data_IF_051390607104
#
_entry.id   IF_051390607104
#
_cell.length_a   1.000
_cell.length_b   1.000
_cell.length_c   1.000
_cell.angle_alpha   90.00
_cell.angle_beta   90.00
_cell.angle_gamma   90.00
#
_symmetry.space_group_name_H-M   'P 1'
#
loop_
_entity.id
_entity.type
_entity.pdbx_description
1 polymer ?
#
# COMPACT_ATOMS: atom_id res chain seq x y z
N UNK A 1 -1.78 -20.30 7.86
CA UNK A 1 -1.08 -19.40 6.95
C UNK A 1 -0.41 -20.51 6.04
N UNK A 2 0.32 -20.29 5.20
CA UNK A 2 1.46 -20.93 4.42
C UNK A 2 2.74 -20.52 5.63
N UNK A 3 3.53 -20.87 5.79
CA UNK A 3 4.88 -20.95 6.57
C UNK A 3 5.80 -20.18 5.96
N UNK A 4 6.06 -18.84 6.06
CA UNK A 4 7.24 -18.67 5.29
C UNK A 4 8.55 -19.74 4.65
N UNK A 5 9.02 -19.18 3.52
CA UNK A 5 10.24 -19.50 3.18
C UNK A 5 11.61 -18.89 3.82
N UNK A 6 11.00 -17.39 3.92
CA UNK A 6 12.37 -16.51 4.33
C UNK A 6 11.67 -15.99 5.82
N UNK A 7 11.70 -16.40 6.76
CA UNK A 7 11.09 -15.98 8.06
C UNK A 7 11.59 -14.61 8.43
N UNK A 8 10.51 -13.75 8.83
CA UNK A 8 10.73 -12.20 9.37
C UNK A 8 11.89 -12.52 10.55
N UNK A 9 13.17 -11.34 10.29
CA UNK A 9 13.78 -10.93 11.67
C UNK A 9 12.69 -10.42 13.10
N UNK A 10 11.49 -9.57 12.69
CA UNK A 10 11.23 -9.13 13.49
C UNK A 10 9.05 -8.89 12.66
N UNK A 11 8.82 -8.90 14.23
CA UNK A 11 7.42 -9.92 13.83
C UNK A 11 6.53 -8.92 14.13
N UNK A 12 5.31 -8.49 13.56
CA UNK A 12 4.32 -7.40 14.60
C UNK A 12 3.97 -8.08 15.91
N UNK A 13 3.79 -6.87 16.99
CA UNK A 13 2.98 -7.48 17.78
C UNK A 13 1.39 -7.11 17.57
N UNK A 14 0.77 -8.29 18.95
CA UNK A 14 -0.62 -8.39 18.74
C UNK A 14 -1.55 -7.26 19.15
N UNK A 15 -2.41 -6.93 17.76
CA UNK A 15 -3.27 -5.99 17.99
C UNK A 15 -3.98 -5.48 19.70
N UNK A 16 -3.78 -4.49 20.22
CA UNK A 16 -3.86 -3.72 21.79
C UNK A 16 -2.74 -3.83 22.15
N UNK A 17 -1.33 -4.73 22.01
CA UNK A 17 -0.15 -4.77 22.53
C UNK A 17 1.12 -3.59 22.34
N UNK A 18 0.68 -2.59 22.10
CA UNK A 18 0.73 -1.28 21.93
C UNK A 18 -0.12 -0.10 22.57
N UNK A 19 0.31 0.47 23.65
CA UNK A 19 -0.72 2.33 23.23
C UNK A 19 0.69 3.11 23.01
N UNK A 20 0.10 4.20 22.23
CA UNK A 20 0.70 5.43 22.16
C UNK A 20 0.24 6.36 23.12
N UNK A 21 1.50 7.22 23.44
CA UNK A 21 1.02 8.96 23.74
C UNK A 21 1.73 9.75 23.48
N UNK A 22 1.76 10.61 23.42
CA UNK A 22 2.28 12.18 22.93
C UNK A 22 1.60 12.39 21.56
N UNK A 23 2.47 12.66 20.37
CA UNK A 23 2.36 13.75 19.53
C UNK A 23 1.98 12.70 18.21
N UNK A 24 2.28 11.61 17.99
CA UNK A 24 2.17 10.27 17.16
C UNK A 24 0.41 9.94 17.02
N UNK A 25 0.19 9.67 18.74
CA UNK A 25 -1.02 9.49 19.21
C UNK A 25 -2.12 10.16 19.49
N UNK A 26 -1.94 11.38 19.42
CA UNK A 26 -2.57 12.69 18.57
C UNK A 26 -3.36 12.95 17.42
N UNK A 27 -2.29 12.41 16.55
CA UNK A 27 -2.27 12.43 15.54
C UNK A 27 -3.30 10.90 15.03
N UNK A 28 -2.87 9.90 15.48
CA UNK A 28 -3.48 8.69 15.24
C UNK A 28 -4.95 8.74 15.49
N UNK A 29 -5.07 9.15 16.74
CA UNK A 29 -6.45 9.72 17.07
C UNK A 29 -7.29 10.60 16.39
N UNK A 30 -6.76 11.42 15.74
CA UNK A 30 -7.39 12.39 14.71
C UNK A 30 -7.88 11.30 13.10
N UNK A 31 -7.11 10.78 13.00
CA UNK A 31 -6.80 10.11 11.61
C UNK A 31 -8.59 9.43 12.05
N UNK A 32 -8.60 8.98 13.21
CA UNK A 32 -9.75 8.02 13.92
C UNK A 32 -10.89 8.67 14.00
N UNK A 33 -10.94 9.70 14.52
CA UNK A 33 -12.28 10.00 14.66
C UNK A 33 -12.81 11.60 13.67
N UNK A 34 -11.44 12.27 13.44
CA UNK A 34 -11.88 12.89 12.81
C UNK A 34 -11.87 13.10 10.92
N UNK A 35 -11.54 11.78 10.61
CA UNK A 35 -11.16 11.24 9.34
C UNK A 35 -11.76 9.85 8.96
N UNK A 36 -11.37 9.04 9.74
CA UNK A 36 -12.19 7.28 9.22
C UNK A 36 -13.46 7.43 9.49
N UNK A 37 -14.20 7.87 10.64
CA UNK A 37 -15.57 7.87 11.06
C UNK A 37 -15.96 9.16 10.14
N UNK A 38 -15.78 9.83 9.82
CA UNK A 38 -16.24 10.81 8.81
C UNK A 38 -16.69 10.50 7.06
N UNK A 39 -15.64 10.28 7.06
CA UNK A 39 -15.46 9.73 5.24
C UNK A 39 -17.57 8.77 5.11
N UNK A 40 -17.97 9.51 3.98
CA UNK A 40 -19.08 9.49 3.69
C UNK A 40 -19.03 8.31 2.79
N UNK A 41 -19.22 6.68 3.00
CA UNK A 41 -18.95 5.31 2.33
C UNK A 41 -19.28 5.64 1.00
N UNK A 42 -21.14 6.36 0.98
CA UNK A 42 -21.50 6.23 -0.42
C UNK A 42 -21.30 6.40 -1.50
N UNK A 43 -20.04 7.13 -1.53
CA UNK A 43 -19.83 7.44 -2.60
C UNK A 43 -18.55 6.56 -3.51
N UNK A 44 -17.98 6.13 -2.31
CA UNK A 44 -16.91 4.85 -2.72
C UNK A 44 -17.62 3.55 -2.71
N UNK A 45 -18.47 3.15 -2.73
CA UNK A 45 -19.09 2.31 -2.90
C UNK A 45 -20.08 2.16 -4.15
N UNK A 46 -20.69 3.13 -4.91
CA UNK A 46 -21.82 3.75 -5.49
C UNK A 46 -20.96 3.42 -6.95
N UNK A 47 -19.93 3.03 -7.48
CA UNK A 47 -19.66 2.45 -8.43
C UNK A 47 -18.97 0.83 -8.72
N UNK A 48 -19.55 0.14 -8.05
CA UNK A 48 -19.65 -1.21 -7.77
C UNK A 48 -21.09 -1.45 -7.69
N UNK A 49 -22.07 -0.73 -6.99
CA UNK A 49 -22.99 -1.16 -6.79
C UNK A 49 -24.07 -0.71 -8.33
N UNK A 50 -23.48 0.49 -8.91
CA UNK A 50 -23.89 0.75 -10.77
C UNK A 50 -22.64 1.54 -11.02
N UNK A 51 -22.24 0.73 -12.05
CA UNK A 51 -21.77 1.13 -12.92
C UNK A 51 -21.72 1.86 -14.12
N UNK A 52 -20.70 2.31 -14.91
CA UNK A 52 -19.63 2.94 -14.55
C UNK A 52 -19.34 3.51 -13.35
N UNK A 53 -18.17 3.74 -12.55
CA UNK A 53 -17.58 4.65 -11.56
C UNK A 53 -17.83 5.67 -11.98
N UNK A 54 -18.08 6.79 -10.86
CA UNK A 54 -17.31 7.65 -11.27
C UNK A 54 -16.23 8.71 -11.90
N UNK A 55 -15.52 7.88 -11.72
CA UNK A 55 -13.90 8.33 -12.48
C UNK A 55 -13.17 6.93 -12.56
N UNK A 56 -12.02 7.21 -13.30
CA UNK A 56 -11.39 5.52 -13.40
C UNK A 56 -11.06 4.76 -12.29
N UNK A 57 -10.15 5.42 -11.55
CA UNK A 57 -9.67 5.17 -10.19
C UNK A 57 -10.63 4.84 -9.05
N UNK A 58 -12.31 5.27 -8.81
CA UNK A 58 -12.88 5.22 -8.21
C UNK A 58 -12.45 3.91 -6.76
N UNK A 59 -12.94 2.49 -7.78
CA UNK A 59 -12.68 1.90 -7.01
C UNK A 59 -11.81 1.43 -6.14
N UNK A 60 -10.34 2.58 -6.41
CA UNK A 60 -9.12 2.37 -4.99
C UNK A 60 -9.89 2.23 -3.67
N UNK A 61 -10.86 3.71 -3.69
CA UNK A 61 -10.90 4.23 -2.09
C UNK A 61 -11.43 3.36 -0.89
N UNK A 62 -12.50 2.82 -1.23
CA UNK A 62 -12.87 1.78 -0.62
C UNK A 62 -12.34 0.80 0.55
N UNK A 63 -11.33 0.22 -0.90
CA UNK A 63 -10.01 -0.61 -0.27
C UNK A 63 -9.16 -0.14 0.70
N UNK A 64 -8.63 0.94 0.53
CA UNK A 64 -7.37 1.83 1.14
C UNK A 64 -8.39 2.47 2.27
N UNK A 65 -10.04 2.91 2.45
CA UNK A 65 -10.64 2.97 3.61
C UNK A 65 -10.23 1.78 4.37
N UNK A 66 -11.14 0.58 3.82
CA UNK A 66 -11.23 -0.59 4.55
C UNK A 66 -9.53 -1.06 5.69
N UNK A 67 -8.68 -1.16 4.83
CA UNK A 67 -7.07 -1.30 5.22
C UNK A 67 -7.19 0.00 6.50
N UNK A 68 -7.41 0.43 6.21
CA UNK A 68 -6.99 1.87 7.55
C UNK A 68 -7.91 2.07 8.19
N UNK A 69 -9.08 1.57 7.97
CA UNK A 69 -10.39 1.55 9.07
C UNK A 69 -9.70 0.84 9.90
N UNK A 70 -9.99 -1.07 9.46
CA UNK A 70 -9.36 -1.70 10.41
C UNK A 70 -8.05 -2.05 10.98
N UNK A 71 -7.19 -1.32 10.54
CA UNK A 71 -5.46 -1.11 11.48
C UNK A 71 -6.45 -0.16 12.85
N UNK A 72 -7.01 0.74 12.24
CA UNK A 72 -7.35 1.81 13.16
C UNK A 72 -8.23 1.72 14.36
N UNK A 73 -9.42 0.79 14.34
CA UNK A 73 -10.63 0.17 14.83
C UNK A 73 -9.19 -1.14 15.85
N UNK A 74 -8.20 -1.91 15.25
CA UNK A 74 -7.70 -2.71 15.85
C UNK A 74 -6.49 -2.49 17.00
N UNK A 75 -6.53 -0.95 16.67
CA UNK A 75 -5.65 -0.07 17.90
C UNK A 75 -6.38 0.60 18.66
N UNK A 76 -7.84 1.33 18.54
CA UNK A 76 -8.36 2.00 19.11
C UNK A 76 -9.96 1.70 19.74
N UNK A 77 -9.96 0.23 19.55
CA UNK A 77 -11.46 -0.42 19.63
C UNK A 77 -12.43 0.36 19.60
N UNK A 78 -12.40 1.37 18.66
CA UNK A 78 -13.43 1.79 18.14
C UNK A 78 -14.94 1.48 18.02
N UNK A 79 -16.05 1.75 18.77
CA UNK A 79 -17.17 0.74 18.10
C UNK A 79 -17.84 1.33 16.85
N UNK A 80 -17.69 2.08 16.95
CA UNK A 80 -18.71 2.91 15.46
C UNK A 80 -18.09 2.68 14.72
N UNK A 81 -16.43 2.70 14.38
CA UNK A 81 -15.30 2.58 13.47
C UNK A 81 -15.87 0.96 12.97
N UNK A 82 -15.84 0.16 13.99
CA UNK A 82 -16.10 -1.43 13.63
C UNK A 82 -17.69 -1.49 12.84
N UNK A 83 -18.24 -0.96 13.56
CA UNK A 83 -19.89 -1.18 13.11
C UNK A 83 -19.40 -0.94 11.54
N UNK A 84 -19.17 0.36 11.25
CA UNK A 84 -19.09 1.15 9.78
C UNK A 84 -18.07 0.64 9.14
N UNK A 85 -17.13 -0.36 9.60
CA UNK A 85 -16.13 -1.08 8.81
C UNK A 85 -16.32 -2.68 8.08
N UNK A 86 -17.44 -3.13 9.16
CA UNK A 86 -18.16 -4.21 8.94
C UNK A 86 -19.38 -4.27 7.30
N UNK A 87 -19.77 -2.96 7.82
CA UNK A 87 -20.95 -2.48 6.54
C UNK A 87 -20.11 -2.09 5.32
N UNK A 88 -19.17 -1.63 5.52
CA UNK A 88 -18.47 -1.76 4.41
C UNK A 88 -17.95 -2.83 3.56
N UNK A 89 -17.45 -3.93 4.18
CA UNK A 89 -17.21 -4.66 4.04
C UNK A 89 -18.17 -5.77 3.45
N UNK A 90 -19.25 -5.63 4.30
CA UNK A 90 -20.79 -6.16 3.55
C UNK A 90 -21.06 -6.33 2.17
N UNK A 91 -21.15 -4.93 2.56
CA UNK A 91 -21.57 -4.01 1.02
C UNK A 91 -20.93 -4.26 -0.07
N UNK A 92 -19.73 -4.30 0.34
CA UNK A 92 -18.25 -4.52 -0.81
C UNK A 92 -18.34 -6.02 -1.50
N UNK A 93 -18.48 -7.13 -0.69
CA UNK A 93 -18.82 -8.08 -0.98
C UNK A 93 -20.02 -8.36 -1.67
N UNK A 94 -21.08 -8.14 -1.43
CA UNK A 94 -22.65 -7.97 -2.12
C UNK A 94 -22.23 -7.58 -3.03
N UNK A 95 -21.25 -6.55 -3.69
CA UNK A 95 -21.05 -5.83 -4.90
C UNK A 95 -20.54 -6.58 -5.89
N UNK A 96 -20.20 -7.86 -5.47
CA UNK A 96 -19.10 -8.55 -6.40
C UNK A 96 -20.04 -9.73 -7.31
N UNK A 97 -19.73 -9.36 -8.58
CA UNK A 97 -20.68 -10.36 -9.59
C UNK A 97 -19.87 -11.85 -9.70
N UNK A 98 -20.82 -12.13 -10.31
CA UNK A 98 -20.92 -13.85 -10.60
C UNK A 98 -19.47 -14.70 -10.82
N UNK A 99 -18.85 -14.15 -11.73
CA UNK A 99 -17.73 -13.86 -12.25
C UNK A 99 -16.45 -14.01 -11.36
N UNK A 100 -16.90 -13.46 -9.73
CA UNK A 100 -15.78 -12.84 -9.39
C UNK A 100 -15.31 -11.41 -9.52
N UNK A 101 -16.20 -10.90 -10.51
CA UNK A 101 -15.40 -9.35 -10.87
C UNK A 101 -15.45 -8.57 -9.53
N UNK A 102 -14.83 -7.50 -8.92
CA UNK A 102 -14.86 -6.21 -8.22
C UNK A 102 -14.45 -5.05 -8.54
N UNK A 103 -14.61 -4.53 -9.64
CA UNK A 103 -14.23 -3.40 -9.74
C UNK A 103 -15.40 -2.46 -10.11
N UNK A 104 -15.05 -1.20 -10.91
CA UNK A 104 -16.04 -0.22 -11.03
C UNK A 104 -16.47 0.22 -12.50
N UNK A 105 -16.17 -0.59 -13.23
CA UNK A 105 -16.38 -0.38 -14.65
C UNK A 105 -17.31 -1.51 -15.78
N UNK A 106 -17.84 -1.15 -16.44
CA UNK A 106 -18.63 -1.79 -17.09
C UNK A 106 -18.40 -3.03 -18.21
N UNK A 107 -18.70 -4.07 -18.69
CA UNK A 107 -18.35 -5.33 -18.78
C UNK A 107 -17.16 -4.81 -20.13
N UNK A 108 -17.72 -3.81 -21.13
CA UNK A 108 -16.76 -3.45 -22.69
C UNK A 108 -15.66 -3.11 -21.89
N UNK A 109 -15.47 -2.33 -20.73
CA UNK A 109 -14.48 -1.53 -20.44
C UNK A 109 -13.34 -2.13 -18.97
N UNK A 110 -13.89 -3.43 -19.13
CA UNK A 110 -12.82 -4.37 -18.56
C UNK A 110 -11.29 -4.60 -18.57
N UNK A 111 -10.46 -4.24 -17.42
CA UNK A 111 -8.98 -4.76 -17.43
C UNK A 111 -8.37 -4.05 -19.02
N UNK A 112 -8.95 -3.12 -19.58
CA UNK A 112 -8.66 -1.95 -20.57
C UNK A 112 -7.27 -1.09 -20.53
N UNK A 113 -6.68 -0.64 -21.64
CA UNK A 113 -5.55 0.66 -21.09
C UNK A 113 -6.29 1.79 -22.50
N UNK A 114 -7.45 2.47 -22.43
CA UNK A 114 -7.92 3.32 -23.26
C UNK A 114 -8.13 4.19 -22.23
N UNK A 115 -8.24 6.08 -22.87
CA UNK A 115 -8.63 6.31 -21.72
C UNK A 115 -10.35 7.03 -20.88
N UNK A 116 -10.24 6.88 -19.86
CA UNK A 116 -10.85 6.23 -18.57
C UNK A 116 -11.18 4.62 -18.27
N UNK A 117 -10.31 4.06 -18.82
CA UNK A 117 -10.33 2.43 -18.07
C UNK A 117 -8.96 1.97 -18.14
N UNK A 118 -8.42 2.49 -17.22
CA UNK A 118 -6.63 1.86 -17.20
C UNK A 118 -5.99 1.54 -15.51
N UNK A 119 -7.41 1.60 -14.64
CA UNK A 119 -6.91 1.53 -13.25
C UNK A 119 -7.83 0.21 -13.00
N UNK A 120 -8.65 -0.91 -13.68
CA UNK A 120 -9.73 -1.54 -13.32
C UNK A 120 -8.79 -2.69 -12.32
N UNK A 121 -7.26 -2.85 -12.95
CA UNK A 121 -6.35 -4.09 -12.05
C UNK A 121 -6.06 -3.52 -10.70
N UNK A 122 -5.66 -2.00 -10.85
CA UNK A 122 -5.61 -0.87 -9.49
C UNK A 122 -6.65 -1.22 -8.63
N UNK A 123 -7.91 -0.92 -9.29
CA UNK A 123 -9.29 -1.00 -8.37
C UNK A 123 -9.23 -2.37 -7.53
N UNK A 124 -9.04 -3.71 -8.31
CA UNK A 124 -9.31 -5.39 -7.98
C UNK A 124 -8.31 -5.14 -6.82
N UNK A 125 -6.87 -4.85 -6.57
CA UNK A 125 -5.56 -4.70 -5.60
C UNK A 125 -6.05 -3.96 -4.50
N UNK A 126 -6.58 -2.82 -4.78
CA UNK A 126 -6.93 -2.53 -3.54
C UNK A 126 -8.61 -2.66 -2.70
N UNK A 127 -9.31 -2.92 -3.36
CA UNK A 127 -10.45 -4.50 -2.88
C UNK A 127 -9.69 -5.60 -1.84
N UNK A 128 -8.79 -6.20 -3.27
CA UNK A 128 -8.27 -7.20 -2.36
C UNK A 128 -7.23 -7.00 -1.22
N UNK A 129 -6.71 -5.65 -0.78
CA UNK A 129 -5.65 -5.34 0.29
C UNK A 129 -6.88 -4.96 1.43
N UNK A 130 -7.88 -4.50 1.14
CA UNK A 130 -8.90 -3.64 2.31
C UNK A 130 -9.75 -5.23 2.66
N UNK A 131 -10.11 -5.81 1.62
CA UNK A 131 -10.56 -7.63 2.08
C UNK A 131 -9.86 -8.26 3.13
N UNK A 132 -8.36 -8.15 2.42
CA UNK A 132 -7.77 -9.41 3.22
C UNK A 132 -7.22 -8.81 4.78
N UNK A 133 -6.89 -7.93 4.74
CA UNK A 133 -6.35 -6.96 6.23
C UNK A 133 -7.93 -7.06 7.11
N UNK A 134 -9.24 -6.97 6.75
CA UNK A 134 -10.51 -7.57 7.32
C UNK A 134 -10.79 -8.68 7.39
N UNK A 135 -10.19 -9.28 6.47
CA UNK A 135 -10.14 -10.98 7.58
C UNK A 135 -9.17 -11.56 8.24
N UNK A 136 -7.89 -10.70 8.10
CA UNK A 136 -6.63 -11.00 9.14
C UNK A 136 -7.50 -10.61 10.50
N UNK A 137 -7.63 -9.72 10.84
CA UNK A 137 -8.37 -9.25 12.36
C UNK A 137 -9.47 -9.97 12.52
N UNK A 138 -10.44 -10.35 11.38
CA UNK A 138 -11.48 -10.38 11.95
C UNK A 138 -11.95 -12.16 11.85
N UNK A 139 -11.12 -12.29 10.90
CA UNK A 139 -11.66 -13.84 10.74
C UNK A 139 -12.57 -13.98 9.56
N UNK A 140 -13.26 -13.12 9.21
CA UNK A 140 -14.52 -13.48 8.51
C UNK A 140 -14.23 -13.98 7.24
N UNK A 141 -14.51 -15.42 6.88
CA UNK A 141 -14.24 -16.11 6.11
C UNK A 141 -14.90 -16.06 4.65
N UNK A 142 -15.99 -15.43 4.63
CA UNK A 142 -17.01 -14.27 3.42
C UNK A 142 -15.49 -13.28 2.60
N UNK A 143 -14.96 -12.58 3.53
CA UNK A 143 -13.91 -11.67 3.25
C UNK A 143 -12.76 -12.64 2.20
N UNK A 144 -12.40 -13.47 2.95
CA UNK A 144 -11.20 -14.67 2.18
C UNK A 144 -12.17 -14.51 0.74
N UNK A 145 -13.07 -15.64 0.80
CA UNK A 145 -13.79 -15.94 -0.47
C UNK A 145 -13.65 -14.77 -1.61
N UNK A 146 -14.73 -13.89 -1.11
CA UNK A 146 -14.55 -12.53 -2.14
C UNK A 146 -12.81 -12.32 -2.86
N UNK A 147 -12.24 -12.42 -2.08
CA UNK A 147 -10.61 -12.06 -2.43
C UNK A 147 -10.06 -13.38 -3.39
N UNK A 148 -10.56 -14.66 -2.96
CA UNK A 148 -10.30 -15.63 -4.00
C UNK A 148 -10.95 -15.64 -5.48
N UNK A 149 -12.07 -15.27 -5.14
CA UNK A 149 -13.25 -14.80 -6.38
C UNK A 149 -12.11 -14.17 -7.67
N UNK A 150 -12.20 -12.67 -6.73
CA UNK A 150 -11.67 -12.04 -7.52
C UNK A 150 -9.67 -12.39 -7.81
N UNK A 151 -9.37 -12.68 -7.12
CA UNK A 151 -8.16 -13.28 -7.65
C UNK A 151 -7.99 -14.42 -8.31
N UNK A 152 -8.97 -15.66 -8.92
CA UNK A 152 -9.02 -16.19 -9.64
C UNK A 152 -9.73 -15.97 -11.71
N UNK A 153 -10.62 -14.48 -11.19
CA UNK A 153 -10.80 -13.88 -12.41
C UNK A 153 -9.27 -13.26 -12.88
N UNK A 154 -8.55 -12.60 -11.96
CA UNK A 154 -7.38 -12.18 -12.88
C UNK A 154 -6.78 -13.27 -13.29
N UNK A 155 -6.79 -14.31 -12.18
CA UNK A 155 -5.80 -15.83 -13.19
C UNK A 155 -6.21 -16.30 -14.11
N UNK A 156 -7.78 -16.32 -14.40
CA UNK A 156 -8.57 -16.63 -15.50
C UNK A 156 -8.50 -15.13 -17.15
N UNK A 157 -8.37 -14.11 -16.54
CA UNK A 157 -7.96 -12.71 -17.76
C UNK A 157 -6.59 -13.00 -17.82
N UNK A 158 -5.37 -13.02 -17.01
CA UNK A 158 -3.75 -12.67 -17.16
C UNK A 158 -3.17 -13.96 -17.08
N UNK A 159 -2.18 -14.18 -17.60
CA UNK A 159 -1.07 -15.04 -18.18
C UNK A 159 -0.93 -15.57 -18.96
N UNK A 160 0.48 -16.76 -19.34
CA UNK A 160 0.73 -17.17 -20.74
C UNK A 160 -0.03 -17.09 -21.78
N UNK A 161 0.13 -16.50 -22.69
CA UNK A 161 -1.14 -16.81 -24.18
C UNK A 161 -1.89 -15.74 -23.92
N UNK A 162 -2.99 -15.37 -22.84
CA UNK A 162 -3.78 -14.84 -22.27
C UNK A 162 -3.70 -12.90 -22.33
N UNK A 163 -4.72 -12.28 -21.96
CA UNK A 163 -4.78 -10.91 -22.09
C UNK A 163 -3.36 -10.44 -21.67
N UNK A 164 -2.35 -9.41 -22.26
CA UNK A 164 -1.37 -8.85 -21.41
C UNK A 164 -1.89 -8.04 -20.35
N UNK A 165 -1.16 -8.50 -18.81
CA UNK A 165 -1.01 -7.75 -18.25
C UNK A 165 -1.03 -6.19 -17.83
N UNK A 166 0.31 -6.28 -18.82
CA UNK A 166 0.97 -4.89 -18.69
C UNK A 166 0.18 -3.41 -19.66
N UNK A 167 -0.63 -4.11 -20.69
CA UNK A 167 -1.94 -3.61 -21.16
C UNK A 167 -2.74 -3.26 -20.76
N UNK A 168 -2.82 -3.52 -19.45
CA UNK A 168 -3.85 -3.57 -18.41
C UNK A 168 -4.12 -2.47 -17.20
N UNK A 169 -3.08 -1.89 -17.22
CA UNK A 169 -2.68 -0.84 -16.48
C UNK A 169 -1.55 0.58 -17.42
N UNK A 170 -1.62 1.65 -16.37
CA UNK A 170 -0.96 2.80 -16.50
C UNK A 170 0.86 2.64 -16.05
N UNK A 171 1.35 3.94 -16.79
CA UNK A 171 2.51 3.75 -16.31
C UNK A 171 3.75 2.42 -16.52
N UNK A 172 3.53 1.99 -17.39
CA UNK A 172 4.32 1.12 -18.39
C UNK A 172 3.78 -0.37 -17.62
N UNK A 173 2.72 -0.40 -16.86
CA UNK A 173 1.63 -1.48 -16.71
C UNK A 173 2.21 -1.95 -14.95
N UNK A 174 2.68 -0.48 -14.35
CA UNK A 174 3.31 -0.89 -13.23
C UNK A 174 2.21 -0.47 -12.28
N UNK A 175 1.03 0.44 -12.71
CA UNK A 175 -0.26 0.15 -11.98
C UNK A 175 -0.92 -1.23 -11.70
N UNK A 176 -1.07 -2.12 -13.00
CA UNK A 176 -1.76 -3.43 -13.03
C UNK A 176 -0.61 -4.36 -11.92
N UNK A 177 0.84 -4.40 -12.68
CA UNK A 177 1.76 -5.44 -11.98
C UNK A 177 1.59 -4.76 -10.23
N UNK A 178 1.20 -3.94 -9.58
CA UNK A 178 1.36 -3.83 -8.19
C UNK A 178 -0.18 -4.70 -7.45
N UNK A 179 -0.82 -5.00 -8.32
CA UNK A 179 -1.56 -6.44 -7.64
C UNK A 179 -0.67 -7.54 -6.98
N UNK A 180 0.69 -7.46 -7.51
CA UNK A 180 1.79 -8.60 -6.61
C UNK A 180 1.54 -8.60 -4.94
N UNK A 181 1.51 -7.86 -4.76
CA UNK A 181 1.11 -7.42 -2.97
C UNK A 181 0.17 -8.48 -2.45
N UNK A 182 -1.04 -7.77 -2.75
CA UNK A 182 -2.72 -8.98 -2.43
C UNK A 182 -2.81 -10.39 -2.63
N UNK A 183 -1.85 -10.43 -3.99
CA UNK A 183 -1.97 -12.16 -4.56
C UNK A 183 -1.00 -12.91 -3.89
N UNK A 184 0.14 -12.41 -3.29
CA UNK A 184 0.96 -12.98 -2.65
C UNK A 184 0.44 -13.39 -0.81
N UNK A 185 -0.04 -12.51 -0.33
CA UNK A 185 -0.77 -12.42 0.49
C UNK A 185 -2.27 -13.92 0.74
N UNK A 186 -2.84 -13.30 -0.28
CA UNK A 186 -4.00 -14.54 -0.80
C UNK A 186 -3.43 -15.86 -0.91
N UNK A 187 -2.17 -15.92 -0.98
CA UNK A 187 -1.30 -17.61 -1.00
C UNK A 187 -0.73 -17.88 0.05
N UNK A 188 -0.62 -17.14 0.66
CA UNK A 188 -0.57 -17.00 2.35
C UNK A 188 -1.61 -17.01 2.89
N UNK A 189 -2.55 -16.77 2.78
CA UNK A 189 -3.80 -17.41 3.73
C UNK A 189 -4.59 -18.40 3.50
N UNK A 190 -4.50 -18.94 2.18
CA UNK A 190 -5.14 -20.21 1.56
C UNK A 190 -4.28 -21.24 1.33
N UNK A 191 -3.01 -21.11 0.48
CA UNK A 191 -2.08 -22.13 0.18
C UNK A 191 -2.42 -22.77 -1.00
N UNK A 192 -3.65 -22.51 -2.23
CA UNK A 192 -3.41 -22.12 -3.28
C UNK A 192 -2.19 -21.83 -4.15
N UNK A 193 -1.48 -22.71 -4.60
CA UNK A 193 -0.12 -23.13 -5.57
C UNK A 193 -0.20 -21.83 -6.86
N UNK A 194 -1.45 -21.60 -7.14
CA UNK A 194 -2.03 -20.82 -8.14
C UNK A 194 -1.88 -19.78 -8.02
N UNK A 195 -1.68 -19.27 -6.85
CA UNK A 195 -1.67 -17.63 -6.47
C UNK A 195 -0.23 -17.03 -6.56
N UNK A 196 0.79 -18.13 -5.84
CA UNK A 196 2.64 -18.33 -6.20
C UNK A 196 2.29 -18.13 -7.52
N UNK A 197 2.01 -18.72 -8.30
CA UNK A 197 2.84 -19.04 -9.69
C UNK A 197 2.19 -17.59 -10.47
N UNK A 198 0.95 -17.20 -9.91
CA UNK A 198 0.62 -16.36 -10.64
C UNK A 198 1.58 -14.83 -10.35
N UNK A 199 1.69 -14.68 -8.98
CA UNK A 199 2.70 -13.91 -8.59
C UNK A 199 4.08 -13.95 -9.18
N UNK A 200 4.44 -14.71 -9.19
CA UNK A 200 6.02 -15.42 -10.04
C UNK A 200 5.66 -14.81 -11.51
N UNK A 201 4.45 -14.72 -12.43
CA UNK A 201 4.59 -14.43 -13.73
C UNK A 201 4.00 -12.89 -13.72
N UNK A 202 3.29 -12.27 -12.66
CA UNK A 202 3.42 -10.86 -12.73
C UNK A 202 4.69 -10.34 -12.67
N UNK A 203 6.01 -11.20 -12.06
CA UNK A 203 7.14 -10.76 -12.14
C UNK A 203 7.85 -11.00 -13.59
N UNK A 204 7.65 -11.74 -13.68
CA UNK A 204 8.41 -12.29 -15.11
C UNK A 204 7.61 -11.55 -16.10
N UNK A 205 6.68 -10.89 -16.18
CA UNK A 205 5.91 -10.04 -17.17
C UNK A 205 6.42 -8.50 -17.56
N UNK A 206 7.33 -8.21 -16.02
CA UNK A 206 8.59 -7.13 -15.68
C UNK A 206 9.25 -7.05 -17.22
N UNK A 207 9.67 -8.17 -17.62
CA UNK A 207 10.59 -8.48 -19.03
C UNK A 207 9.96 -8.73 -20.01
N UNK A 208 8.67 -8.56 -20.39
CA UNK A 208 8.09 -8.38 -21.51
C UNK A 208 8.52 -6.83 -22.40
N UNK A 209 8.22 -6.87 -23.75
CA UNK A 209 8.39 -6.03 -24.59
C UNK A 209 7.82 -4.83 -24.25
N UNK A 210 8.43 -3.78 -23.82
CA UNK A 210 7.87 -2.62 -23.17
C UNK A 210 7.24 -2.75 -21.70
N UNK A 211 7.73 -3.80 -21.68
CA UNK A 211 7.41 -3.44 -19.62
C UNK A 211 8.67 -2.77 -18.49
N UNK A 212 7.88 -2.66 -17.42
CA UNK A 212 8.38 -1.48 -16.48
C UNK A 212 10.23 -2.47 -16.48
N UNK A 213 10.16 -3.20 -16.44
CA UNK A 213 11.87 -3.91 -16.07
C UNK A 213 12.10 -3.30 -15.07
N UNK A 214 11.66 -3.75 -13.42
CA UNK A 214 11.80 -3.02 -12.57
C UNK A 214 12.66 -3.87 -12.20
N UNK A 215 13.06 -5.46 -11.83
CA UNK A 215 13.80 -6.36 -11.14
C UNK A 215 15.17 -6.15 -11.72
N UNK A 216 15.22 -6.32 -13.31
CA UNK A 216 16.52 -5.92 -14.57
C UNK A 216 16.85 -4.74 -14.05
N UNK A 217 16.60 -3.88 -14.08
CA UNK A 217 17.26 -2.14 -13.64
C UNK A 217 17.62 -2.00 -12.90
N UNK A 218 17.07 -2.58 -11.31
CA UNK A 218 17.45 -2.44 -10.27
C UNK A 218 18.42 -3.44 -9.66
N UNK A 219 18.60 -4.45 -10.59
CA UNK A 219 19.95 -4.73 -10.24
C UNK A 219 20.96 -4.52 -10.90
N UNK A 220 20.54 -4.62 -12.46
CA UNK A 220 21.73 -3.92 -12.69
C UNK A 220 22.59 -2.02 -12.84
N UNK A 221 21.34 -1.39 -13.19
CA UNK A 221 21.80 -0.06 -12.86
C UNK A 221 21.49 0.77 -11.57
N UNK A 222 20.86 -0.28 -10.67
CA UNK A 222 20.88 0.33 -9.18
C UNK A 222 19.82 2.06 -9.04
N UNK A 223 19.30 2.34 -10.24
CA UNK A 223 18.62 3.58 -9.99
C UNK A 223 17.12 3.02 -10.61
N UNK A 224 16.42 4.09 -9.57
CA UNK A 224 14.96 3.93 -9.74
C UNK A 224 14.73 4.89 -10.97
N UNK A 225 15.50 6.26 -10.86
CA UNK A 225 14.92 7.06 -12.10
C UNK A 225 15.12 6.54 -13.73
N UNK A 226 16.28 5.86 -13.54
CA UNK A 226 16.11 4.60 -14.68
C UNK A 226 14.89 3.37 -14.65
N UNK A 227 14.31 3.57 -13.80
CA UNK A 227 13.15 2.05 -13.92
C UNK A 227 12.11 2.38 -13.86
N UNK A 228 11.24 1.36 -15.67
CA UNK A 228 10.39 2.15 -15.61
C UNK A 228 10.25 3.51 -16.25
N UNK A 229 9.16 4.24 -15.94
CA UNK A 229 9.06 5.86 -15.89
C UNK A 229 9.30 6.44 -14.90
N UNK A 230 10.06 5.99 -13.78
CA UNK A 230 10.02 6.86 -12.67
C UNK A 230 9.12 7.23 -12.20
N UNK A 231 7.93 6.55 -11.76
CA UNK A 231 6.89 7.05 -11.56
C UNK A 231 6.40 6.45 -10.09
N UNK A 232 7.12 6.83 -8.80
CA UNK A 232 7.72 6.60 -7.70
C UNK A 232 6.38 6.33 -6.73
N UNK A 233 4.65 5.72 -6.76
CA UNK A 233 3.99 5.58 -5.89
C UNK A 233 4.15 3.91 -6.72
N UNK A 234 3.89 4.06 -7.66
CA UNK A 234 3.79 2.64 -8.00
C UNK A 234 4.78 1.52 -8.58
N UNK A 235 5.99 2.16 -8.57
CA UNK A 235 7.08 1.53 -8.50
C UNK A 235 7.42 0.74 -6.93
N UNK A 236 7.34 2.18 -6.11
CA UNK A 236 7.11 1.40 -4.14
C UNK A 236 6.47 0.50 -4.20
N UNK A 237 5.27 0.39 -4.98
CA UNK A 237 4.20 -0.54 -4.57
C UNK A 237 3.90 -2.09 -5.20
N UNK A 238 5.03 -2.04 -6.09
CA UNK A 238 5.26 -3.25 -6.67
C UNK A 238 6.67 -3.44 -5.88
N UNK A 239 7.26 -2.98 -5.53
CA UNK A 239 8.69 -3.17 -4.26
C UNK A 239 8.35 -3.64 -2.79
N UNK A 240 7.35 -3.11 -2.45
CA UNK A 240 6.22 -3.81 -1.64
C UNK A 240 6.07 -5.21 -1.58
N UNK A 241 4.90 -5.36 -2.77
CA UNK A 241 4.71 -6.57 -3.00
C UNK A 241 5.91 -7.79 -3.92
N UNK A 242 6.94 -7.54 -3.65
CA UNK A 242 8.71 -8.52 -3.99
C UNK A 242 8.92 -8.03 -2.78
N UNK A 243 8.17 -8.04 -1.60
CA UNK A 243 8.95 -7.83 -0.64
C UNK A 243 8.36 -9.29 0.14
N UNK A 244 6.77 -9.14 -0.22
CA UNK A 244 5.65 -10.34 0.08
C UNK A 244 6.48 -11.64 -0.64
N UNK A 245 6.53 -11.23 -2.05
CA UNK A 245 6.76 -12.66 -2.78
C UNK A 245 8.68 -12.93 -2.60
N UNK A 246 9.25 -12.66 -1.94
CA UNK A 246 10.51 -12.31 -1.09
C UNK A 246 10.29 -13.63 0.01
N UNK A 247 9.60 -13.31 0.78
CA UNK A 247 8.89 -14.37 1.92
C UNK A 247 8.44 -15.41 1.88
N UNK A 248 7.65 -15.83 0.61
CA UNK A 248 7.37 -17.48 0.16
C UNK A 248 7.99 -17.68 -0.87
N UNK A 249 8.71 -17.06 -2.36
CA UNK A 249 9.55 -17.81 -2.74
C UNK A 249 11.50 -17.97 -2.20
N UNK A 250 11.64 -17.28 -1.66
CA UNK A 250 12.82 -17.88 -1.36
C UNK A 250 14.09 -17.12 -2.20
N UNK A 251 13.82 -16.14 -3.46
CA UNK A 251 14.74 -15.83 -4.34
C UNK A 251 15.26 -14.30 -3.56
N UNK A 252 16.60 -14.30 -3.69
CA UNK A 252 17.45 -13.52 -3.24
C UNK A 252 17.25 -12.08 -4.05
N UNK A 253 17.32 -12.27 -5.53
CA UNK A 253 17.33 -10.92 -6.16
C UNK A 253 16.21 -10.27 -5.98
N UNK A 254 15.53 -10.88 -5.43
CA UNK A 254 13.52 -9.98 -4.64
C UNK A 254 13.98 -8.85 -4.07
N UNK A 255 14.59 -9.69 -3.07
CA UNK A 255 15.05 -8.26 -1.32
C UNK A 255 16.29 -7.55 -2.40
N UNK A 256 17.20 -8.19 -3.02
CA UNK A 256 18.51 -7.37 -3.33
C UNK A 256 17.94 -5.96 -4.52
N UNK A 257 17.12 -6.32 -5.34
CA UNK A 257 16.65 -5.12 -6.27
C UNK A 257 15.66 -3.76 -5.02
N UNK A 258 15.16 -4.53 -4.55
CA UNK A 258 14.24 -3.73 -3.30
C UNK A 258 15.21 -2.76 -2.39
N UNK A 259 16.22 -3.48 -2.23
CA UNK A 259 17.66 -2.66 -1.49
C UNK A 259 18.47 -1.91 -2.48
N UNK A 260 18.51 -2.38 -3.41
CA UNK A 260 19.17 -1.30 -4.69
C UNK A 260 18.33 -0.17 -4.68
N UNK A 261 17.22 -0.09 -4.67
CA UNK A 261 16.06 0.95 -4.62
C UNK A 261 15.91 1.96 -3.71
N UNK A 262 16.06 1.01 -2.31
CA UNK A 262 15.95 1.90 -1.16
C UNK A 262 17.39 2.67 -1.14
N UNK A 263 18.43 2.11 -1.43
CA UNK A 263 20.00 2.37 -1.57
C UNK A 263 20.53 3.56 -2.24
N UNK A 264 19.71 3.79 -3.46
CA UNK A 264 19.30 4.57 -4.33
C UNK A 264 18.57 6.03 -3.77
N UNK A 265 17.37 5.70 -3.44
CA UNK A 265 16.34 6.40 -2.73
C UNK A 265 17.32 7.17 -1.90
N UNK A 266 17.83 7.01 -0.72
CA UNK A 266 17.70 7.37 0.81
C UNK A 266 18.99 8.57 0.38
N UNK A 267 20.05 8.16 -0.33
CA UNK A 267 21.19 9.45 -0.27
C UNK A 267 21.01 10.69 -1.87
N UNK A 268 19.99 10.10 -2.58
CA UNK A 268 20.22 10.86 -3.84
C UNK A 268 19.07 11.53 -4.05
N UNK A 269 17.37 11.13 -3.65
CA UNK A 269 16.90 11.88 -3.48
C UNK A 269 15.57 11.96 -2.98
N UNK A 270 15.70 11.78 -1.41
CA UNK A 270 14.92 11.37 -0.87
C UNK A 270 15.12 12.79 0.30
N UNK A 271 13.83 13.31 0.42
CA UNK A 271 13.57 14.75 1.62
C UNK A 271 14.09 14.77 2.76
N UNK A 272 14.85 15.70 3.14
CA UNK A 272 15.03 15.84 4.41
C UNK A 272 13.94 15.35 5.43
N UNK A 273 12.47 15.53 5.14
CA UNK A 273 11.51 15.28 5.87
C UNK A 273 10.69 13.78 6.01
N UNK A 274 11.74 12.97 4.73
CA UNK A 274 10.85 11.71 4.89
C UNK A 274 10.48 10.86 3.59
N UNK A 275 9.84 12.08 2.76
CA UNK A 275 9.09 11.47 1.50
C UNK A 275 10.24 11.81 0.33
N UNK A 276 9.57 11.22 -0.61
CA UNK A 276 10.15 11.04 -2.04
C UNK A 276 9.33 11.44 -2.81
N UNK A 277 10.16 11.81 -4.78
CA UNK A 277 9.33 12.09 -5.73
C UNK A 277 9.30 13.86 -5.73
N UNK A 278 9.12 14.36 -7.20
CA UNK A 278 9.01 15.22 -7.09
C UNK A 278 7.54 15.17 -8.68
N UNK A 279 6.61 15.99 -8.14
CA UNK A 279 5.11 15.68 -9.44
C UNK A 279 4.94 14.14 -9.28
N UNK A 280 5.13 13.23 -8.32
CA UNK A 280 5.05 11.81 -8.58
C UNK A 280 6.15 11.23 -9.29
N UNK A 281 6.91 11.36 -9.61
CA UNK A 281 8.04 11.07 -10.22
C UNK A 281 9.38 10.68 -9.35
N UNK A 282 10.38 10.05 -9.35
CA UNK A 282 11.45 9.86 -9.12
C UNK A 282 12.87 11.01 -10.01
N UNK A 283 13.12 12.16 -9.36
CA UNK A 283 13.96 12.82 -10.06
C UNK A 283 15.38 12.69 -10.40
N UNK A 284 16.14 13.29 -10.84
CA UNK A 284 17.63 12.72 -10.78
C UNK A 284 18.31 13.19 -9.80
N UNK A 285 19.60 12.84 -9.13
CA UNK A 285 20.43 12.65 -7.97
C UNK A 285 20.50 14.09 -7.58
N UNK A 286 19.81 14.33 -6.48
CA UNK A 286 20.01 15.91 -5.30
C UNK A 286 19.36 16.67 -6.04
N UNK A 287 18.54 16.51 -7.25
CA UNK A 287 16.69 17.48 -7.49
C UNK A 287 16.04 17.19 -6.41
N UNK A 288 16.29 18.27 -5.77
CA UNK A 288 14.94 18.03 -4.50
C UNK A 288 14.81 19.45 -4.05
N UNK A 289 13.22 20.34 -5.51
CA UNK A 289 13.14 21.36 -4.93
C UNK A 289 12.34 21.17 -3.99
N UNK A 290 12.28 22.58 -3.32
CA UNK A 290 11.36 22.46 -1.74
C UNK A 290 10.20 23.48 -1.93
N UNK A 291 10.22 24.38 -2.77
CA UNK A 291 8.64 25.62 -2.80
C UNK A 291 7.23 24.94 -3.26
N UNK A 292 6.20 25.80 -2.84
CA UNK A 292 4.97 25.50 -2.88
C UNK A 292 4.42 24.58 -4.57
N UNK A 293 5.03 25.28 -5.34
CA UNK A 293 5.21 24.76 -6.85
C UNK A 293 5.36 23.67 -7.70
N UNK A 294 6.88 23.04 -5.97
CA UNK A 294 7.38 22.28 -6.50
C UNK A 294 6.88 20.54 -6.83
N UNK A 295 5.36 20.58 -5.81
CA UNK A 295 5.22 19.88 -6.19
C UNK A 295 5.76 18.30 -5.18
N UNK A 296 6.02 18.84 -4.12
CA UNK A 296 7.23 18.03 -3.16
C UNK A 296 6.58 16.96 -2.55
N UNK A 297 7.00 15.18 -2.60
CA UNK A 297 6.48 14.57 -1.69
C UNK A 297 5.09 13.76 -1.80
N UNK A 298 4.45 13.47 -2.35
CA UNK A 298 3.12 12.96 -2.63
C UNK A 298 2.75 12.02 -1.51
N UNK A 299 2.07 12.38 -1.04
CA UNK A 299 1.40 11.84 0.20
C UNK A 299 1.15 10.37 -0.37
N UNK A 300 0.72 9.73 -1.55
CA UNK A 300 0.65 8.34 -1.76
C UNK A 300 2.29 7.35 -1.57
N UNK A 301 2.66 8.07 -2.26
CA UNK A 301 4.99 7.66 -2.16
C UNK A 301 4.85 7.94 -1.23
N UNK A 302 4.51 8.83 0.28
CA UNK A 302 5.12 9.19 1.80
C UNK A 302 4.53 7.78 2.52
N UNK A 303 3.02 7.20 2.11
CA UNK A 303 2.61 6.38 2.92
C UNK A 303 3.44 5.11 2.13
N UNK A 304 3.51 4.66 1.32
CA UNK A 304 4.02 3.60 0.42
C UNK A 304 5.81 3.38 0.73
N UNK A 305 6.29 4.55 0.85
CA UNK A 305 7.88 4.79 1.85
C UNK A 305 7.75 3.19 2.99
N UNK A 306 6.94 4.24 3.24
CA UNK A 306 6.15 3.84 5.10
C UNK A 306 6.30 2.33 5.17
N UNK A 307 5.44 1.81 3.69
CA UNK A 307 5.27 0.31 3.89
C UNK A 307 6.51 -0.24 3.66
N UNK A 308 7.16 0.17 2.68
CA UNK A 308 8.73 -0.34 1.99
C UNK A 308 9.57 -0.55 3.54
N UNK A 309 9.85 0.38 3.92
CA UNK A 309 10.81 0.70 5.41
C UNK A 309 10.05 -0.38 6.06
N UNK A 310 8.74 -0.65 6.71
CA UNK A 310 8.48 -1.99 7.60
C UNK A 310 8.57 -2.72 6.82
N UNK A 311 8.22 -3.44 5.61
CA UNK A 311 8.62 -4.63 4.87
C UNK A 311 10.00 -4.85 5.21
N UNK A 312 10.97 -4.00 4.62
CA UNK A 312 12.15 -3.95 5.21
C UNK A 312 12.93 -4.39 6.37
N UNK A 313 12.21 -3.44 7.29
CA UNK A 313 12.74 -3.24 9.15
C UNK A 313 11.77 -5.13 9.26
N UNK A 314 11.45 -5.55 8.75
CA UNK A 314 10.95 -6.94 9.09
C UNK A 314 11.73 -7.96 8.64
N UNK A 315 12.15 -8.32 7.28
CA UNK A 315 12.46 -8.92 6.45
C UNK A 315 14.12 -8.90 7.01
N UNK A 316 14.97 -7.74 7.70
CA UNK A 316 16.42 -7.64 7.87
C UNK A 316 16.64 -7.34 9.19
N UNK A 317 15.63 -6.85 9.87
CA UNK A 317 15.88 -6.36 11.34
C UNK A 317 17.07 -5.10 11.45
N UNK A 318 17.10 -4.88 10.33
CA UNK A 318 18.28 -3.13 10.18
C UNK A 318 17.44 -1.97 11.01
N UNK A 319 17.81 -1.27 11.56
CA UNK A 319 17.85 0.39 12.16
C UNK A 319 17.78 0.98 11.84
N UNK A 320 18.26 0.81 10.51
CA UNK A 320 18.11 1.91 9.50
C UNK A 320 17.08 2.11 9.00
N UNK A 321 16.11 1.24 8.52
CA UNK A 321 14.59 0.97 7.83
C UNK A 321 14.09 1.62 9.23
N UNK A 322 13.81 1.32 10.67
CA UNK A 322 13.61 2.00 11.39
C UNK A 322 13.66 3.19 12.11
N UNK A 323 14.84 4.11 11.14
CA UNK A 323 14.82 5.58 11.64
C UNK A 323 14.36 6.23 10.63
N UNK A 324 14.00 5.50 9.10
CA UNK A 324 13.56 6.35 8.05
C UNK A 324 11.74 6.24 8.32
N UNK A 325 11.32 5.41 9.16
CA UNK A 325 10.20 5.34 9.44
C UNK A 325 9.61 6.37 10.69
N UNK A 326 10.80 6.75 11.15
CA UNK A 326 10.97 7.98 12.34
C UNK A 326 10.85 8.86 11.51
N UNK A 327 11.87 9.23 11.03
CA UNK A 327 11.95 10.17 9.76
C UNK A 327 10.84 10.57 9.40
N UNK A 328 9.88 9.69 8.64
CA UNK A 328 8.95 9.56 7.68
C UNK A 328 7.41 10.20 9.11
N UNK A 329 7.42 9.56 9.83
CA UNK A 329 6.22 9.87 10.50
C UNK A 329 5.86 10.94 11.22
N UNK A 330 7.26 11.53 12.25
CA UNK A 330 7.71 12.80 12.93
C UNK A 330 7.25 14.19 11.84
N UNK A 331 7.96 13.79 10.82
CA UNK A 331 8.15 14.49 9.92
C UNK A 331 7.05 15.19 8.37
N UNK A 332 7.47 14.12 7.68
CA UNK A 332 6.72 14.40 6.21
C UNK A 332 5.21 13.84 6.19
N UNK A 333 4.63 12.54 6.64
CA UNK A 333 3.70 12.38 7.49
C UNK A 333 2.42 12.94 8.08
N UNK A 334 2.90 13.65 9.14
CA UNK A 334 2.62 14.49 10.43
C UNK A 334 1.98 15.70 9.70
N UNK A 335 3.09 16.26 8.57
CA UNK A 335 2.84 17.09 8.11
C UNK A 335 2.14 16.98 6.76
N UNK A 336 1.48 16.38 6.37
CA UNK A 336 0.76 15.99 5.08
C UNK A 336 -0.69 16.21 5.95
N UNK A 337 -0.92 15.65 6.93
CA UNK A 337 -2.31 15.97 7.82
C UNK A 337 -2.50 17.12 7.98
N UNK A 338 -3.75 18.00 8.04
CA UNK A 338 -4.52 18.71 8.69
C UNK A 338 -4.57 18.77 10.17
N UNK A 339 -4.23 19.78 10.62
CA UNK A 339 -3.99 19.92 11.94
C UNK A 339 -5.87 18.96 13.00
N UNK A 340 -6.15 19.90 12.27
CA UNK A 340 -7.66 19.00 12.56
C UNK A 340 -8.01 17.31 12.33
N UNK A 341 -7.25 17.03 11.23
CA UNK A 341 -7.20 15.36 11.12
C UNK A 341 -7.62 14.74 9.97
N UNK A 342 -8.95 15.88 9.80
CA UNK A 342 -9.86 15.00 8.38
C UNK A 342 -9.00 15.42 6.63
N UNK A 343 -8.39 16.49 7.03
CA UNK A 343 -7.81 16.81 5.22
C UNK A 343 -6.42 16.49 5.19
N UNK A 344 -5.97 16.19 3.98
CA UNK A 344 -5.08 15.79 3.95
C UNK A 344 -3.92 16.85 2.46
N UNK A 345 -2.90 16.87 2.27
CA UNK A 345 -2.04 17.65 1.05
C UNK A 345 -1.88 16.31 0.90
N UNK A 346 -1.54 16.73 -0.98
CA UNK A 346 -1.98 15.97 -1.93
C UNK A 346 0.01 16.00 -1.85
N UNK A 347 0.61 16.77 -2.39
CA UNK A 347 1.98 17.30 -2.13
C UNK A 347 2.51 18.56 -0.88
N UNK A 348 3.30 18.22 -0.06
CA UNK A 348 3.77 18.65 1.12
C UNK A 348 5.08 19.62 0.85
N UNK A 349 4.84 20.79 0.22
CA UNK A 349 6.04 21.84 -0.07
C UNK A 349 6.81 22.04 1.68
N UNK A 350 8.55 21.77 1.44
CA UNK A 350 9.21 22.18 2.55
C UNK A 350 9.38 23.79 2.59
N UNK A 351 9.20 24.72 2.05
CA UNK A 351 8.88 26.39 1.84
C UNK A 351 7.61 26.64 1.60
N UNK A 352 7.27 27.51 2.18
CA UNK A 352 5.85 28.28 2.00
C UNK A 352 4.71 27.53 2.73
N UNK A 353 3.83 27.43 2.35
CA UNK A 353 2.51 26.75 2.79
C UNK A 353 2.17 25.38 2.26
N UNK A 354 1.46 24.88 3.67
CA UNK A 354 0.99 23.62 2.92
C UNK A 354 -0.77 23.70 2.68
N UNK A 355 -0.82 22.91 1.34
CA UNK A 355 -2.11 23.29 1.00
C UNK A 355 -2.88 21.95 1.35
N UNK A 356 -3.73 21.60 1.81
CA UNK A 356 -5.07 20.84 2.38
C UNK A 356 -6.42 20.85 1.53
N UNK A 357 -6.11 20.03 1.19
CA UNK A 357 -7.86 20.06 0.35
C UNK A 357 -8.94 18.99 0.91
N UNK A 358 -9.88 19.61 0.29
CA UNK A 358 -11.33 18.38 1.05
C UNK A 358 -11.70 17.48 -0.47
N UNK A 359 -12.45 16.97 0.47
CA UNK A 359 -12.64 15.67 -0.53
C UNK A 359 -12.15 14.07 -0.22
N UNK A 360 -12.00 13.64 -1.63
CA UNK A 360 -11.48 12.64 -1.80
C UNK A 360 -10.44 12.00 -3.04
N UNK A 361 -9.05 11.94 -3.17
CA UNK A 361 -8.57 11.53 -4.20
C UNK A 361 -7.46 10.89 -3.40
N UNK A 362 -6.86 10.04 -4.48
CA UNK A 362 -5.52 9.41 -4.13
C UNK A 362 -4.77 9.42 -2.71
N UNK A 363 -4.74 10.47 -2.61
CA UNK A 363 -3.91 11.00 -1.24
C UNK A 363 -4.79 10.93 0.24
N UNK A 364 -5.96 11.34 0.10
CA UNK A 364 -7.10 11.26 1.23
C UNK A 364 -7.25 10.05 1.42
N UNK A 365 -7.02 9.09 0.82
CA UNK A 365 -7.16 7.52 1.11
C UNK A 365 -5.81 6.71 1.24
N UNK A 366 -4.39 7.41 1.03
CA UNK A 366 -3.55 6.63 1.07
C UNK A 366 -3.01 7.04 2.91
N UNK A 367 -2.91 8.51 2.87
CA UNK A 367 -2.52 9.56 4.29
C UNK A 367 -3.37 8.99 5.48
N UNK A 368 -4.54 8.50 5.71
CA UNK A 368 -4.93 7.91 6.58
C UNK A 368 -4.18 6.21 6.65
N UNK A 369 -3.95 5.39 5.71
CA UNK A 369 -3.06 4.17 6.33
C UNK A 369 -1.89 4.26 6.37
N UNK A 370 -0.77 5.23 5.73
CA UNK A 370 -0.08 5.72 6.71
C UNK A 370 0.10 5.71 7.60
N UNK A 371 -1.09 6.87 8.45
CA UNK A 371 -1.19 7.08 9.84
C UNK A 371 -1.62 5.72 11.03
N UNK A 372 -2.60 4.81 10.19
CA UNK A 372 -2.76 4.03 10.98
C UNK A 372 -2.07 2.79 10.86
N UNK A 373 -0.74 3.03 10.62
CA UNK A 373 0.35 2.05 10.69
C UNK A 373 1.19 2.32 11.70
N UNK A 374 0.79 3.55 12.47
CA UNK A 374 2.24 4.14 13.54
C UNK A 374 2.04 3.53 14.54
N UNK A 375 0.72 2.90 15.53
CA UNK A 375 0.95 2.00 16.33
C UNK A 375 1.48 0.68 15.61
N UNK A 376 1.62 -0.16 15.12
CA UNK A 376 1.95 -1.49 14.41
C UNK A 376 3.60 -1.48 14.11
N UNK A 377 4.48 0.01 13.52
CA UNK A 377 5.52 0.47 13.86
C UNK A 377 6.37 0.81 14.93
N UNK A 378 5.70 0.92 16.10
CA UNK A 378 6.68 1.41 17.32
C UNK A 378 6.90 -0.14 17.72
N UNK A 379 6.79 -1.17 17.61
CA UNK A 379 7.57 -1.63 18.63
C UNK A 379 7.40 -3.48 17.92
N UNK A 380 8.13 -3.95 17.79
CA UNK A 380 8.25 -5.85 17.15
C UNK A 380 8.77 -6.48 18.25
N UNK A 381 8.25 -7.98 18.15
CA UNK A 381 8.60 -8.64 19.03
C UNK A 381 9.84 -9.83 18.06
N UNK A 382 10.83 -10.10 18.70
CA UNK A 382 12.22 -10.86 17.64
C UNK A 382 12.37 -12.59 18.88
N UNK A 383 13.00 -12.97 18.37
CA UNK A 383 13.91 -14.39 19.05
C UNK A 383 12.62 -15.53 19.36
N UNK A 384 12.83 -16.24 20.02
CA UNK A 384 12.08 -17.01 20.62
C UNK A 384 12.63 -17.75 21.38
N UNK A 385 12.28 -18.26 22.60
CA UNK A 385 12.20 -18.74 24.12
C UNK A 385 13.12 -17.35 24.81
N UNK A 386 14.86 -18.13 25.45
CA UNK A 386 15.29 -17.18 26.38
C UNK A 386 15.90 -15.94 25.35
N UNK A 387 16.12 -16.27 23.63
CA UNK A 387 16.33 -14.91 22.76
C UNK A 387 15.36 -13.91 22.25
N UNK A 388 14.02 -14.53 23.15
CA UNK A 388 12.94 -13.62 22.82
C UNK A 388 13.26 -12.03 23.45
N UNK A 389 12.60 -11.14 22.75
CA UNK A 389 12.76 -9.93 22.72
C UNK A 389 11.83 -8.83 22.30
N UNK A 390 12.05 -7.47 22.82
CA UNK A 390 11.14 -6.69 22.10
C UNK A 390 11.84 -5.45 21.18
N UNK A 391 12.26 -4.96 19.78
CA UNK A 391 12.73 -3.86 19.47
C UNK A 391 11.98 -2.53 19.39
N UNK A 392 12.19 -1.62 20.18
CA UNK A 392 11.09 -0.51 20.16
C UNK A 392 11.45 -0.03 19.03
N UNK A 393 11.03 0.58 18.05
CA UNK A 393 11.30 1.45 16.87
C UNK A 393 10.50 3.37 17.26
N UNK A 394 10.04 3.06 17.79
CA UNK A 394 9.32 4.93 17.96
C UNK A 394 9.58 5.25 19.92
N UNK A 395 9.62 6.38 19.74
CA UNK A 395 10.05 6.79 21.31
C UNK A 395 8.91 7.53 21.53
N UNK A 396 7.67 7.84 22.39
CA UNK A 396 7.12 8.46 22.29
C UNK A 396 7.14 8.49 24.41
N UNK A 397 6.99 10.37 24.72
CA UNK A 397 6.74 10.13 26.13
C UNK A 397 6.12 9.82 26.64
N UNK A 398 5.76 8.62 27.57
CA UNK A 398 4.89 8.13 28.02
C UNK A 398 4.77 8.97 29.83
N UNK A 399 3.34 9.58 29.65
CA UNK A 399 3.16 10.59 31.00
C UNK A 399 2.93 9.23 32.03
#
# INVERSE_FOLDING_TARGET
RVPDRVADRLAFLAPGAVELSGFLEERVRLNTEARMLQVDLEPLLAGFRQKPGSHPWIGEHIGKWMHAATLAWAYSGHPELERKLHYAAAELMKAQEADGYLGTYVPEQRFGLYPGADWDVWSHKYCLIGLLTYYEYTGQSAALEACRRAADLLLATFGPGKKSLLAAGTHVGMAATSVLEPIVILYRFTGDPRYLEFARYVVQCWDEANGPAILKTLLREKNVQKTANAKAYEMLSNLVGLCELYRVAGNPEYLEATLNAWQDIVPNRLYLTGSASQSEHFRGDHELPNGEGANVGETCVTTTWIQLNLQLLRLTGEARFGHELERTFYNHLAAAQHTAGADWCYFTPLEGRKNYTQGINCCHSSGPRGMALVPSAAAFAFGTGAEAGLAVNLTELSS
#
